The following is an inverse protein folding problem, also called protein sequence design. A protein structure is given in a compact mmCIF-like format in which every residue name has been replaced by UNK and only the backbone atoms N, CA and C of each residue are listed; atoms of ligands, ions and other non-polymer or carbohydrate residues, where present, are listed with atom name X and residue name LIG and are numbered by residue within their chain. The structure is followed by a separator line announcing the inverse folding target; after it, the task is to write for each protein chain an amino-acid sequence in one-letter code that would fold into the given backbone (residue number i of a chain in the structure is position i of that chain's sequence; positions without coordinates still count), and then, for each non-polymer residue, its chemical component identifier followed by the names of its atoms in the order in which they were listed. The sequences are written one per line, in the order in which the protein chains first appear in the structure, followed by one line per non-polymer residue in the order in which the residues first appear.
data_IF_711388036938
#
_entry.id   IF_711388036938
#
_cell.length_a   1.000
_cell.length_b   1.000
_cell.length_c   1.000
_cell.angle_alpha   90.00
_cell.angle_beta   90.00
_cell.angle_gamma   90.00
#
_symmetry.space_group_name_H-M   'P 1'
#
loop_
_entity.id
_entity.type
_entity.pdbx_description
1 polymer ?
#
# COMPACT_ATOMS: atom_id res chain seq x y z
N UNK A 1 9.11 21.03 -18.86
CA UNK A 1 9.28 19.70 -18.24
C UNK A 1 9.21 19.30 -16.98
N UNK A 2 8.57 18.55 -16.10
CA UNK A 2 9.41 18.16 -14.48
C UNK A 2 10.51 17.19 -14.91
N UNK A 3 11.37 17.43 -13.48
CA UNK A 3 12.65 16.98 -14.07
C UNK A 3 12.45 15.49 -13.48
N UNK A 4 13.17 14.07 -13.81
CA UNK A 4 12.85 12.74 -13.30
C UNK A 4 13.73 12.94 -12.18
N UNK A 5 13.07 12.05 -11.01
CA UNK A 5 13.69 12.01 -9.29
C UNK A 5 13.83 11.03 -9.01
N UNK A 6 13.48 9.98 -9.70
CA UNK A 6 13.26 8.52 -9.26
C UNK A 6 13.90 7.46 -10.72
N UNK A 7 15.37 6.96 -10.32
CA UNK A 7 15.06 5.76 -11.45
C UNK A 7 15.68 4.40 -10.75
N UNK A 8 14.50 3.48 -11.34
CA UNK A 8 14.89 1.94 -10.98
C UNK A 8 15.32 1.36 -11.97
N UNK A 9 16.88 0.53 -11.62
CA UNK A 9 17.80 0.40 -12.71
C UNK A 9 17.16 -1.02 -12.47
N UNK A 10 17.22 -2.01 -13.11
CA UNK A 10 17.22 -3.56 -13.08
C UNK A 10 18.58 -4.24 -14.20
N UNK A 11 19.36 -4.06 -13.70
CA UNK A 11 21.19 -4.30 -14.40
C UNK A 11 20.46 -5.92 -14.40
N UNK A 12 20.08 -6.83 -13.86
CA UNK A 12 19.64 -8.26 -14.23
C UNK A 12 18.47 -9.03 -13.65
N UNK A 13 18.16 -10.04 -14.90
CA UNK A 13 16.65 -10.51 -14.08
C UNK A 13 16.93 -12.02 -13.71
N UNK A 14 18.26 -12.28 -13.62
CA UNK A 14 18.45 -13.29 -13.45
C UNK A 14 18.59 -13.45 -11.77
N UNK A 15 18.53 -14.90 -11.44
CA UNK A 15 18.76 -14.36 -9.77
C UNK A 15 19.41 -16.34 -9.87
N UNK A 16 20.08 -15.89 -8.44
CA UNK A 16 20.82 -17.19 -8.03
C UNK A 16 19.66 -17.49 -6.65
N UNK A 17 18.79 -17.21 -6.96
CA UNK A 17 17.77 -18.03 -5.55
C UNK A 17 16.26 -18.14 -6.15
N UNK A 18 15.54 -19.34 -5.91
CA UNK A 18 14.37 -19.46 -6.27
C UNK A 18 13.26 -19.21 -5.40
N UNK A 19 12.80 -17.98 -4.60
CA UNK A 19 12.11 -18.04 -3.67
C UNK A 19 10.87 -18.16 -3.60
N UNK A 20 10.20 -18.80 -2.20
CA UNK A 20 8.54 -18.49 -2.96
C UNK A 20 7.70 -17.80 -3.49
N UNK A 21 8.24 -16.43 -2.80
CA UNK A 21 7.81 -15.33 -3.33
C UNK A 21 7.90 -14.65 -4.38
N UNK A 22 8.33 -15.28 -5.47
CA UNK A 22 9.01 -14.18 -6.71
C UNK A 22 7.82 -14.99 -7.62
N UNK A 23 7.59 -13.81 -8.38
CA UNK A 23 6.86 -14.21 -9.41
C UNK A 23 7.60 -15.44 -10.57
N UNK A 24 6.82 -15.75 -11.64
CA UNK A 24 7.11 -16.53 -12.49
C UNK A 24 8.61 -16.50 -14.00
N UNK A 25 9.27 -16.95 -13.36
CA UNK A 25 10.78 -17.05 -14.17
C UNK A 25 11.04 -16.15 -15.35
N UNK A 26 11.39 -14.93 -14.81
CA UNK A 26 11.59 -13.60 -16.10
C UNK A 26 12.60 -14.37 -17.20
N UNK A 27 11.78 -15.31 -18.37
CA UNK A 27 12.25 -15.36 -19.22
C UNK A 27 12.76 -14.72 -20.12
N UNK A 28 13.98 -13.61 -19.32
CA UNK A 28 14.50 -12.62 -20.17
C UNK A 28 15.84 -13.49 -20.68
N UNK A 29 16.26 -13.59 -21.75
CA UNK A 29 17.56 -14.38 -22.56
C UNK A 29 19.05 -13.64 -21.36
N UNK A 30 19.34 -14.79 -21.04
CA UNK A 30 20.73 -14.55 -20.31
C UNK A 30 22.22 -13.73 -21.46
N UNK A 31 21.66 -13.18 -22.54
CA UNK A 31 22.56 -12.96 -23.49
C UNK A 31 22.29 -11.50 -23.92
N UNK A 32 21.33 -10.62 -23.32
CA UNK A 32 20.93 -9.67 -24.27
C UNK A 32 21.00 -8.33 -22.96
N UNK A 33 21.84 -8.67 -21.85
CA UNK A 33 21.68 -7.69 -21.20
C UNK A 33 22.23 -6.47 -21.42
N UNK A 34 22.04 -5.32 -21.07
CA UNK A 34 22.77 -4.04 -21.33
C UNK A 34 23.88 -3.71 -20.34
N UNK A 35 25.37 -3.50 -20.75
CA UNK A 35 26.18 -2.92 -20.12
C UNK A 35 25.91 -1.60 -19.37
N UNK A 36 25.80 -1.82 -17.88
CA UNK A 36 25.73 -1.08 -16.65
C UNK A 36 26.60 0.82 -17.13
N UNK A 37 27.42 0.21 -18.05
CA UNK A 37 28.30 1.47 -18.35
C UNK A 37 27.84 2.10 -19.21
N UNK A 38 26.76 1.72 -20.22
CA UNK A 38 26.55 2.56 -20.97
C UNK A 38 25.24 3.29 -20.56
N UNK A 39 24.85 2.60 -19.87
CA UNK A 39 23.45 3.19 -18.95
C UNK A 39 24.28 4.16 -17.92
N UNK A 40 25.52 4.18 -17.42
CA UNK A 40 26.02 5.36 -16.74
C UNK A 40 25.90 6.54 -17.74
N UNK A 41 26.43 6.03 -18.92
CA UNK A 41 27.19 7.13 -19.81
C UNK A 41 25.42 8.12 -20.35
N UNK A 42 24.26 7.32 -20.22
CA UNK A 42 22.89 8.08 -20.40
C UNK A 42 22.24 8.77 -19.38
N UNK A 43 23.26 8.65 -18.39
CA UNK A 43 22.39 9.30 -17.17
C UNK A 43 23.74 10.43 -16.62
N UNK A 44 24.75 9.94 -17.30
CA UNK A 44 26.00 11.24 -16.78
C UNK A 44 24.98 12.70 -18.03
N UNK A 45 24.41 12.18 -19.02
CA UNK A 45 24.18 13.18 -20.12
C UNK A 45 23.32 13.44 -20.11
N UNK A 46 22.28 13.16 -19.61
CA UNK A 46 20.85 13.65 -19.26
C UNK A 46 20.71 15.21 -18.65
N UNK A 47 20.08 16.22 -19.16
CA UNK A 47 19.86 17.15 -18.59
C UNK A 47 18.65 17.42 -18.00
N UNK A 48 18.06 16.45 -17.81
CA UNK A 48 16.23 15.91 -17.47
C UNK A 48 16.55 15.34 -15.77
N UNK A 49 17.67 15.18 -15.28
CA UNK A 49 17.88 14.60 -13.90
C UNK A 49 18.20 15.47 -13.17
N UNK A 50 17.87 15.25 -11.96
CA UNK A 50 18.18 16.86 -10.64
C UNK A 50 18.27 15.38 -9.52
N UNK A 51 19.58 15.23 -9.57
CA UNK A 51 20.35 14.43 -8.35
C UNK A 51 19.40 13.21 -7.87
N UNK A 52 19.39 12.40 -8.90
CA UNK A 52 18.21 11.13 -8.69
C UNK A 52 18.61 10.22 -7.43
N UNK A 53 17.79 9.54 -6.71
CA UNK A 53 18.39 8.20 -6.15
C UNK A 53 17.73 7.49 -7.82
N UNK A 54 19.34 6.39 -7.86
CA UNK A 54 19.17 5.10 -8.76
C UNK A 54 19.16 4.32 -7.84
N UNK A 55 17.67 3.21 -7.85
CA UNK A 55 17.19 2.09 -7.06
C UNK A 55 17.90 1.21 -7.90
N UNK A 56 18.75 0.42 -7.60
CA UNK A 56 19.44 -0.98 -8.16
C UNK A 56 18.33 -1.75 -7.50
N UNK A 57 18.18 -2.74 -8.75
CA UNK A 57 16.99 -3.84 -8.09
C UNK A 57 17.10 -5.06 -9.42
N UNK A 58 15.97 -6.21 -9.54
CA UNK A 58 15.99 -6.73 -10.52
C UNK A 58 15.84 -8.15 -10.12
N UNK A 59 16.51 -8.98 -10.10
CA UNK A 59 16.65 -10.49 -9.93
C UNK A 59 17.25 -10.62 -8.78
N UNK A 60 19.01 -10.55 -9.26
CA UNK A 60 19.65 -10.25 -8.35
C UNK A 60 20.70 -9.37 -9.02
N UNK A 61 21.08 -8.12 -8.79
CA UNK A 61 21.57 -7.21 -9.42
C UNK A 61 23.51 -7.54 -9.90
N UNK A 62 23.72 -7.94 -8.71
CA UNK A 62 25.25 -8.43 -8.45
C UNK A 62 25.50 -9.65 -9.13
N UNK A 63 24.55 -10.27 -10.16
CA UNK A 63 24.97 -11.09 -11.42
C UNK A 63 25.19 -10.37 -12.33
N UNK A 64 24.86 -9.12 -12.75
CA UNK A 64 25.91 -8.17 -13.93
C UNK A 64 27.19 -8.36 -13.83
N UNK A 65 27.55 -8.21 -14.61
CA UNK A 65 29.18 -8.38 -14.66
C UNK A 65 29.87 -6.84 -14.57
N UNK A 66 28.68 -5.90 -14.80
CA UNK A 66 29.19 -4.43 -14.97
C UNK A 66 28.51 -3.53 -13.80
N UNK A 67 27.95 -3.94 -12.61
CA UNK A 67 27.25 -3.30 -11.45
C UNK A 67 27.98 -2.62 -10.71
N UNK A 68 29.29 -3.34 -10.19
CA UNK A 68 30.24 -2.65 -9.11
C UNK A 68 31.08 -1.80 -9.87
N UNK A 69 31.34 -1.79 -11.26
CA UNK A 69 31.91 -0.72 -11.91
C UNK A 69 31.07 0.58 -12.09
N UNK A 70 29.87 0.26 -12.48
CA UNK A 70 28.40 1.54 -12.88
C UNK A 70 28.16 2.19 -11.24
N UNK A 71 28.26 1.76 -10.07
CA UNK A 71 28.30 1.98 -8.85
C UNK A 71 29.37 2.85 -8.62
N UNK A 72 30.37 2.63 -8.37
CA UNK A 72 32.10 3.33 -7.83
C UNK A 72 31.82 4.27 -9.23
N UNK A 73 32.03 3.97 -10.30
CA UNK A 73 31.89 5.47 -11.27
C UNK A 73 30.95 6.03 -11.30
N UNK A 74 29.68 5.65 -11.43
CA UNK A 74 28.38 6.55 -11.07
C UNK A 74 29.06 7.41 -9.49
N UNK A 75 28.96 7.19 -8.63
CA UNK A 75 29.77 7.85 -7.41
C UNK A 75 30.73 8.49 -7.80
N UNK A 76 31.70 8.36 -8.28
CA UNK A 76 32.85 9.48 -8.81
C UNK A 76 33.01 10.58 -9.93
N UNK A 77 31.28 10.31 -10.47
CA UNK A 77 31.12 10.89 -11.80
C UNK A 77 30.21 12.04 -11.36
N UNK A 78 29.31 11.71 -10.98
CA UNK A 78 28.42 12.11 -10.42
C UNK A 78 28.08 12.37 -9.30
N UNK A 79 26.71 13.42 -8.70
CA UNK A 79 26.09 13.60 -7.23
C UNK A 79 25.13 12.72 -7.19
N UNK A 80 24.52 11.31 -7.75
CA UNK A 80 23.62 10.45 -7.61
C UNK A 80 24.11 9.43 -6.57
N UNK A 81 22.80 9.35 -6.18
CA UNK A 81 22.84 8.10 -4.59
C UNK A 81 22.54 6.88 -5.05
N UNK A 82 22.61 6.04 -4.44
CA UNK A 82 22.92 4.33 -4.84
C UNK A 82 21.81 3.85 -3.87
N UNK A 83 20.86 3.30 -4.29
CA UNK A 83 19.90 2.56 -3.34
C UNK A 83 20.12 0.98 -3.56
N UNK A 84 20.77 0.42 -3.25
CA UNK A 84 20.62 -1.68 -3.55
C UNK A 84 19.84 -2.22 -2.99
N UNK A 85 18.83 -2.61 -4.07
CA UNK A 85 18.40 -4.01 -3.19
C UNK A 85 18.77 -5.31 -3.45
N UNK A 86 19.11 -6.47 -2.39
CA UNK A 86 20.07 -7.26 -2.74
C UNK A 86 19.31 -8.56 -2.08
N UNK A 87 19.57 -9.84 -2.33
CA UNK A 87 19.17 -10.91 -1.34
C UNK A 87 20.54 -11.03 -0.21
N UNK A 88 21.95 -10.39 -0.52
CA UNK A 88 23.06 -10.48 0.23
C UNK A 88 23.93 -11.59 -0.15
N UNK A 89 23.45 -12.41 -0.85
CA UNK A 89 24.34 -13.92 -0.72
C UNK A 89 25.61 -13.55 -1.46
N UNK A 90 26.13 -12.55 -2.15
CA UNK A 90 27.28 -12.03 -2.75
C UNK A 90 28.38 -11.53 -2.02
N UNK A 91 28.60 -11.75 -0.70
CA UNK A 91 29.11 -11.42 0.29
C UNK A 91 30.53 -10.16 -0.18
N UNK A 92 31.55 -10.90 -1.15
CA UNK A 92 32.05 -10.55 -2.04
C UNK A 92 32.75 -9.39 -2.88
N UNK A 93 31.29 -9.44 -3.28
CA UNK A 93 30.82 -8.53 -4.15
C UNK A 93 30.34 -7.32 -3.83
N UNK A 94 29.64 -7.33 -2.85
CA UNK A 94 29.59 -5.80 -1.33
C UNK A 94 30.28 -5.72 -0.81
N UNK A 95 31.64 -6.52 -0.37
CA UNK A 95 32.98 -6.11 0.38
C UNK A 95 33.62 -5.15 -1.16
N UNK A 96 34.20 -5.83 -2.40
CA UNK A 96 34.38 -5.00 -3.60
C UNK A 96 33.99 -3.16 -3.54
N UNK A 97 32.06 -3.54 -3.61
CA UNK A 97 31.92 -2.41 -4.05
C UNK A 97 31.82 -1.24 -2.83
N UNK A 98 32.23 -1.42 -1.48
CA UNK A 98 32.24 -0.79 -0.33
C UNK A 98 33.50 -0.02 -0.28
N UNK A 99 35.09 -1.17 -0.58
CA UNK A 99 36.29 -1.08 -0.63
C UNK A 99 36.85 -0.31 -1.55
N UNK A 100 36.10 -0.26 -2.88
CA UNK A 100 36.34 0.77 -4.17
C UNK A 100 35.66 1.46 -3.77
N UNK A 101 34.82 2.72 -2.60
CA UNK A 101 34.25 3.75 -2.31
C UNK A 101 34.92 4.56 -1.36
N UNK A 102 35.05 5.80 -1.66
CA UNK A 102 36.15 7.05 -0.45
C UNK A 102 35.48 6.87 1.12
N UNK A 103 35.44 6.72 1.76
CA UNK A 103 34.91 7.18 3.29
C UNK A 103 33.79 8.00 3.18
N UNK A 104 34.52 9.41 2.44
CA UNK A 104 33.68 10.46 2.30
C UNK A 104 32.33 10.73 1.42
N UNK A 105 32.31 9.10 0.51
CA UNK A 105 31.25 9.22 -0.33
C UNK A 105 30.02 8.01 0.36
N UNK A 106 30.60 7.44 0.93
CA UNK A 106 29.78 6.20 1.88
C UNK A 106 28.24 6.37 2.35
N UNK A 107 28.15 7.37 2.47
CA UNK A 107 26.51 7.99 3.07
C UNK A 107 25.68 8.50 1.49
N UNK A 108 26.21 8.53 0.41
CA UNK A 108 25.62 8.29 -1.31
C UNK A 108 25.14 6.80 -1.55
N UNK A 109 25.64 5.50 -0.70
CA UNK A 109 25.19 4.20 -1.25
C UNK A 109 24.47 3.55 0.33
N UNK A 110 23.58 3.27 -0.05
CA UNK A 110 22.54 2.28 1.32
C UNK A 110 22.56 1.20 0.64
N UNK A 111 21.88 0.10 1.12
CA UNK A 111 21.57 -1.07 1.21
C UNK A 111 19.99 -1.76 1.92
N UNK A 112 19.73 -1.89 0.68
CA UNK A 112 18.25 -3.34 1.51
C UNK A 112 18.68 -4.75 1.40
N UNK A 113 18.96 -5.20 2.21
CA UNK A 113 19.19 -6.51 2.32
C UNK A 113 17.74 -7.54 2.79
N UNK A 114 17.20 -8.60 1.78
CA UNK A 114 16.27 -9.08 1.80
C UNK A 114 16.29 -10.19 2.28
N UNK A 115 15.65 -10.14 3.77
CA UNK A 115 15.56 -11.43 4.75
C UNK A 115 14.12 -11.55 5.11
N UNK A 116 13.87 -12.32 5.39
CA UNK A 116 12.29 -12.82 5.59
C UNK A 116 11.75 -13.50 6.73
N UNK A 117 12.79 -13.53 7.89
CA UNK A 117 12.27 -14.63 9.00
C UNK A 117 13.94 -15.05 9.28
N UNK A 118 14.10 -15.80 10.38
CA UNK A 118 15.47 -16.36 11.15
C UNK A 118 15.42 -17.32 10.10
N UNK A 119 16.61 -17.84 10.32
CA UNK A 119 17.74 -19.05 9.55
C UNK A 119 16.84 -19.82 9.08
N UNK A 120 16.09 -20.98 9.45
CA UNK A 120 14.99 -21.89 9.21
C UNK A 120 14.36 -21.29 7.79
N UNK A 121 13.81 -20.74 8.42
CA UNK A 121 12.37 -19.82 7.89
C UNK A 121 12.71 -18.97 6.42
N UNK A 122 13.61 -18.59 6.64
CA UNK A 122 14.38 -17.51 5.83
C UNK A 122 14.62 -17.99 4.27
N UNK A 123 15.62 -19.18 4.70
CA UNK A 123 16.54 -20.39 3.85
C UNK A 123 15.38 -21.37 3.07
N UNK A 124 13.81 -21.51 4.04
CA UNK A 124 12.82 -22.14 2.94
C UNK A 124 12.32 -21.52 2.35
N UNK A 125 11.99 -20.12 2.30
CA UNK A 125 11.33 -18.98 2.04
C UNK A 125 11.93 -18.70 0.63
N UNK A 126 13.57 -18.48 0.64
CA UNK A 126 14.00 -18.12 -0.20
C UNK A 126 14.45 -19.44 -1.16
N UNK A 127 14.40 -20.99 -0.59
CA UNK A 127 14.82 -22.38 -1.50
C UNK A 127 16.29 -22.36 -1.34
N UNK A 128 16.87 -22.07 -0.39
CA UNK A 128 18.14 -22.29 -0.35
C UNK A 128 18.97 -22.08 1.20
N UNK A 129 19.48 -22.88 1.34
CA UNK A 129 19.81 -23.47 2.92
C UNK A 129 21.38 -22.88 3.29
N UNK A 130 21.90 -21.59 2.69
CA UNK A 130 22.92 -20.74 2.91
C UNK A 130 22.46 -19.46 2.90
N UNK A 131 20.92 -19.20 2.51
CA UNK A 131 20.72 -17.53 2.19
C UNK A 131 21.02 -17.04 3.23
N UNK A 132 20.33 -17.27 4.64
CA UNK A 132 20.68 -16.20 5.82
C UNK A 132 21.60 -16.23 5.58
N UNK A 133 22.70 -16.98 6.17
CA UNK A 133 24.38 -16.89 7.04
C UNK A 133 25.05 -15.83 5.65
N UNK A 134 24.75 -15.76 4.40
CA UNK A 134 25.76 -15.25 3.64
C UNK A 134 24.83 -13.26 3.93
N UNK A 135 23.29 -13.68 3.64
CA UNK A 135 22.95 -12.33 4.12
C UNK A 135 23.05 -11.86 5.07
N UNK A 136 23.56 -12.23 6.34
CA UNK A 136 23.59 -12.13 7.42
C UNK A 136 25.39 -11.75 7.67
N UNK A 137 26.37 -12.76 6.96
CA UNK A 137 27.64 -11.92 6.58
C UNK A 137 27.96 -10.70 6.24
N UNK A 138 26.27 -9.85 5.24
CA UNK A 138 26.59 -9.03 4.40
C UNK A 138 26.35 -7.70 5.63
N UNK A 139 25.17 -7.95 5.95
CA UNK A 139 24.64 -6.78 6.88
C UNK A 139 25.51 -6.85 8.08
N UNK A 140 26.88 -7.59 8.33
CA UNK A 140 27.27 -7.41 9.44
C UNK A 140 28.42 -6.49 8.62
N UNK A 141 28.97 -6.58 7.74
CA UNK A 141 30.12 -6.32 7.18
C UNK A 141 29.82 -4.60 6.58
N UNK A 142 28.46 -4.23 6.14
CA UNK A 142 28.08 -3.40 5.70
C UNK A 142 28.13 -2.01 6.94
N UNK A 143 27.34 -2.90 8.30
CA UNK A 143 26.99 -2.31 9.50
C UNK A 143 28.80 -1.64 9.86
N UNK A 144 29.40 -2.91 9.97
CA UNK A 144 31.08 -2.36 10.42
C UNK A 144 31.48 -1.48 9.68
N UNK A 145 31.33 -1.10 8.18
CA UNK A 145 31.94 -0.03 6.99
C UNK A 145 30.79 1.15 7.75
N UNK A 146 29.73 1.31 8.21
CA UNK A 146 29.04 2.48 8.38
C UNK A 146 28.09 2.93 7.49
N UNK A 147 27.65 1.62 6.60
CA UNK A 147 26.44 1.54 5.63
C UNK A 147 25.44 2.16 5.59
N UNK A 148 24.14 2.63 5.52
CA UNK A 148 22.85 2.85 5.89
C UNK A 148 22.54 1.30 4.85
N UNK A 149 22.01 0.53 5.87
CA UNK A 149 21.40 -0.61 5.98
C UNK A 149 20.43 -0.95 6.56
N UNK A 150 19.00 -1.44 5.67
CA UNK A 150 18.22 -1.88 6.07
C UNK A 150 17.58 -3.25 5.47
N UNK A 151 16.75 -3.75 6.20
CA UNK A 151 16.14 -5.76 5.83
C UNK A 151 15.11 -5.32 5.40
N UNK A 152 14.66 -5.80 4.32
CA UNK A 152 13.37 -5.32 3.17
C UNK A 152 12.90 -7.04 4.06
N UNK A 153 11.85 -7.39 4.55
CA UNK A 153 10.91 -8.54 4.57
C UNK A 153 9.77 -8.80 3.73
N UNK A 154 9.41 -9.56 3.10
CA UNK A 154 8.36 -9.79 2.86
C UNK A 154 7.78 -10.92 3.79
N UNK A 155 6.43 -10.17 4.24
CA UNK A 155 5.78 -10.60 5.07
C UNK A 155 4.93 -11.28 4.53
N UNK A 156 4.65 -12.85 4.67
CA UNK A 156 4.07 -13.92 4.10
C UNK A 156 3.69 -15.00 5.43
N UNK A 157 2.68 -15.86 5.57
CA UNK A 157 2.46 -16.76 6.63
C UNK A 157 3.32 -17.53 6.77
N UNK A 158 4.12 -18.18 6.42
CA UNK A 158 5.68 -18.80 6.81
C UNK A 158 6.15 -18.02 8.13
N UNK A 159 5.94 -16.56 7.80
CA UNK A 159 7.49 -15.53 9.07
C UNK A 159 6.18 -14.69 10.10
N UNK A 160 5.26 -14.26 9.57
CA UNK A 160 4.41 -13.73 10.58
C UNK A 160 4.82 -13.84 12.28
N UNK A 161 4.87 -15.06 12.56
CA UNK A 161 5.07 -15.27 14.00
C UNK A 161 6.45 -15.33 14.43
N UNK A 162 7.37 -14.98 13.43
CA UNK A 162 8.85 -14.37 13.71
C UNK A 162 8.78 -13.10 13.04
N UNK A 163 8.04 -12.41 12.81
CA UNK A 163 8.45 -10.65 12.79
C UNK A 163 8.94 -9.96 14.17
N UNK A 164 8.49 -10.47 15.14
CA UNK A 164 8.75 -9.94 16.62
C UNK A 164 10.53 -10.13 17.29
N UNK A 165 10.62 -11.38 16.65
CA UNK A 165 12.14 -12.06 17.18
C UNK A 165 12.99 -11.71 15.81
N UNK A 166 12.71 -11.31 14.62
CA UNK A 166 13.25 -10.85 14.03
C UNK A 166 13.83 -9.60 13.91
N UNK A 167 12.82 -8.24 14.46
CA UNK A 167 13.07 -7.53 14.90
C UNK A 167 14.47 -7.23 16.14
N UNK A 168 14.23 -8.39 16.90
CA UNK A 168 14.94 -8.16 18.24
C UNK A 168 16.45 -8.96 17.98
N UNK A 169 16.31 -10.02 17.14
CA UNK A 169 17.59 -10.68 16.18
C UNK A 169 18.34 -9.02 15.55
N UNK A 170 17.94 -8.20 14.69
CA UNK A 170 18.30 -7.01 13.90
C UNK A 170 19.18 -5.94 15.06
N UNK A 171 18.25 -5.61 16.32
CA UNK A 171 18.36 -4.64 16.66
C UNK A 171 19.60 -5.23 18.12
N UNK A 172 19.89 -6.33 18.15
CA UNK A 172 20.94 -7.01 18.47
C UNK A 172 22.32 -6.53 17.79
N UNK A 173 22.23 -6.72 16.38
CA UNK A 173 23.34 -6.66 15.38
C UNK A 173 23.83 -4.89 15.52
N UNK A 174 22.67 -4.46 15.12
CA UNK A 174 22.97 -3.27 15.41
C UNK A 174 21.52 -2.31 15.02
N UNK A 175 21.25 -1.36 16.16
CA UNK A 175 20.18 -0.89 16.40
C UNK A 175 19.65 0.47 15.29
N UNK A 176 20.02 0.66 14.87
CA UNK A 176 20.02 1.54 13.43
C UNK A 176 19.68 0.60 12.24
N UNK A 177 20.02 -0.77 12.29
CA UNK A 177 18.85 -1.24 11.14
C UNK A 177 17.28 -0.91 11.19
N UNK A 178 16.99 -0.52 9.62
CA UNK A 178 15.37 -0.04 9.88
C UNK A 178 14.98 -1.99 9.11
N UNK A 179 14.09 -1.99 9.56
CA UNK A 179 13.11 -3.00 9.24
C UNK A 179 11.91 -2.97 8.40
N UNK A 180 12.04 -2.71 6.85
CA UNK A 180 10.82 -2.12 5.81
C UNK A 180 10.37 -3.88 5.87
N UNK A 181 9.09 -4.11 6.13
CA UNK A 181 8.17 -5.10 6.44
C UNK A 181 7.12 -5.19 5.09
N UNK A 182 7.26 -5.88 3.92
CA UNK A 182 6.77 -5.52 2.68
C UNK A 182 5.76 -6.10 2.49
N UNK A 183 4.53 -6.01 2.47
CA UNK A 183 3.28 -6.75 2.10
C UNK A 183 3.11 -7.99 0.95
N UNK A 184 3.34 -9.10 1.25
CA UNK A 184 3.38 -9.98 0.07
C UNK A 184 2.14 -9.46 -1.39
N UNK A 185 2.76 -8.55 -2.24
CA UNK A 185 1.99 -7.66 -3.24
C UNK A 185 1.74 -8.67 -4.16
N UNK A 186 1.93 -9.71 -4.58
CA UNK A 186 1.77 -10.86 -6.04
C UNK A 186 0.30 -11.15 -6.18
N UNK A 187 -0.09 -11.29 -4.84
CA UNK A 187 -1.43 -12.00 -4.73
C UNK A 187 -2.51 -10.89 -4.62
N UNK A 188 -2.23 -9.83 -4.62
CA UNK A 188 -3.51 -8.62 -4.30
C UNK A 188 -4.03 -8.29 -5.70
N UNK A 189 -3.41 -8.57 -6.97
CA UNK A 189 -3.55 -7.59 -8.02
C UNK A 189 -4.34 -8.65 -8.82
N UNK A 190 -4.70 -10.22 -9.06
CA UNK A 190 -4.97 -10.69 -9.68
C UNK A 190 -5.64 -12.09 -9.37
N UNK A 191 -5.59 -13.21 -8.40
CA UNK A 191 -6.03 -14.08 -8.00
C UNK A 191 -7.27 -13.89 -7.41
N UNK A 192 -7.84 -12.67 -6.44
CA UNK A 192 -8.73 -12.35 -5.71
C UNK A 192 -9.41 -13.35 -4.39
N UNK A 193 -7.75 -14.04 -4.11
CA UNK A 193 -7.91 -14.47 -2.55
C UNK A 193 -7.30 -13.75 -1.98
N UNK A 194 -7.82 -13.30 -0.92
CA UNK A 194 -7.23 -12.48 0.12
C UNK A 194 -6.63 -13.31 1.12
N UNK A 195 -5.04 -12.85 0.70
CA UNK A 195 -4.13 -13.61 1.17
C UNK A 195 -3.89 -12.86 3.05
N UNK A 196 -4.42 -12.12 2.99
CA UNK A 196 -4.26 -11.17 4.56
C UNK A 196 -5.44 -11.60 5.16
N UNK A 197 -5.35 -12.44 5.90
CA UNK A 197 -6.13 -13.06 7.15
C UNK A 197 -6.08 -12.09 8.29
N UNK A 198 -7.25 -11.91 9.18
CA UNK A 198 -7.33 -11.05 10.26
C UNK A 198 -6.18 -11.22 10.78
N UNK A 199 -5.58 -12.04 10.87
CA UNK A 199 -4.18 -12.91 11.65
C UNK A 199 -3.30 -12.11 11.11
N UNK A 200 -2.92 -12.36 9.81
CA UNK A 200 -2.11 -11.40 9.14
C UNK A 200 -1.78 -10.07 9.68
N UNK A 201 -3.50 -9.33 9.07
CA UNK A 201 -3.39 -8.12 9.61
C UNK A 201 -3.14 -7.59 10.66
N UNK A 202 -3.70 -8.05 11.72
CA UNK A 202 -3.10 -7.79 13.11
C UNK A 202 -1.80 -8.15 13.18
N UNK A 203 -1.18 -8.76 12.87
CA UNK A 203 0.32 -8.93 12.86
C UNK A 203 1.44 -7.80 12.11
N UNK A 204 1.38 -7.00 10.75
CA UNK A 204 1.53 -6.30 9.96
C UNK A 204 1.26 -5.14 10.50
N UNK A 205 0.19 -4.78 10.72
CA UNK A 205 -0.41 -3.36 11.19
C UNK A 205 0.39 -2.86 12.10
N UNK A 206 1.01 -3.21 12.99
CA UNK A 206 1.42 -2.91 13.89
C UNK A 206 3.04 -2.14 13.61
N UNK A 207 3.53 -2.82 12.74
CA UNK A 207 4.68 -2.66 11.98
C UNK A 207 4.53 -1.50 10.94
N UNK A 208 3.79 -1.28 10.54
CA UNK A 208 3.11 -0.37 9.00
C UNK A 208 3.58 1.11 9.54
N UNK A 209 4.51 1.97 8.90
CA UNK A 209 4.63 2.97 9.31
C UNK A 209 3.80 4.12 8.53
N UNK A 210 3.48 3.95 7.04
CA UNK A 210 3.73 4.95 6.05
C UNK A 210 1.80 4.48 5.94
N UNK A 211 1.18 5.67 5.31
CA UNK A 211 -0.39 5.54 5.13
C UNK A 211 -0.82 4.80 3.66
N UNK A 212 0.27 4.73 2.74
CA UNK A 212 0.39 4.02 1.75
C UNK A 212 0.47 2.60 2.10
N UNK A 213 1.21 2.11 2.83
CA UNK A 213 1.09 0.12 3.66
C UNK A 213 -0.07 0.43 4.10
N UNK A 214 -0.54 0.96 4.98
CA UNK A 214 -1.50 0.89 5.51
C UNK A 214 -2.89 0.11 4.57
N UNK A 215 -2.87 1.43 3.66
CA UNK A 215 -4.04 1.37 2.36
C UNK A 215 -3.97 0.11 1.69
N UNK A 216 -2.53 -0.41 1.78
CA UNK A 216 -2.26 -1.68 1.10
C UNK A 216 -2.51 -3.05 1.97
N UNK A 217 -2.54 -2.91 2.79
CA UNK A 217 -3.32 -4.21 3.75
C UNK A 217 -4.95 -4.13 3.59
N UNK A 218 -5.14 -3.51 3.66
CA UNK A 218 -6.53 -3.20 4.29
C UNK A 218 -7.65 -2.73 2.36
N UNK A 219 -7.32 -2.63 1.41
CA UNK A 219 -7.65 -2.48 -0.06
C UNK A 219 -8.59 -3.70 -0.60
N UNK A 220 -8.15 -4.62 0.08
CA UNK A 220 -8.73 -6.18 -0.36
C UNK A 220 -8.85 -6.25 -1.67
N UNK A 221 -7.63 -5.95 -2.41
CA UNK A 221 -7.58 -6.27 -4.04
C UNK A 221 -7.89 -4.93 -5.21
N UNK A 222 -8.60 -4.01 -4.80
CA UNK A 222 -9.32 -3.19 -5.68
C UNK A 222 -8.61 -1.43 -5.49
N UNK A 223 -6.86 -1.78 -5.73
CA UNK A 223 -6.38 -0.16 -6.22
C UNK A 223 -6.86 0.24 -7.66
N UNK A 224 -7.39 1.47 -7.61
CA UNK A 224 -7.55 2.11 -9.04
C UNK A 224 -6.75 3.62 -8.73
N UNK A 225 -5.65 3.65 -9.79
CA UNK A 225 -4.52 4.68 -9.14
C UNK A 225 -4.93 6.16 -10.11
N UNK A 226 -5.43 6.78 -9.79
CA UNK A 226 -5.88 8.30 -10.42
C UNK A 226 -4.49 8.40 -10.09
N UNK A 227 -4.06 9.56 -11.07
CA UNK A 227 -2.90 10.83 -10.61
C UNK A 227 -1.70 9.74 -10.83
N UNK A 228 -1.34 8.70 -11.24
CA UNK A 228 -0.05 8.48 -11.30
C UNK A 228 1.00 9.36 -12.14
N UNK A 229 2.38 9.22 -11.86
CA UNK A 229 3.42 10.02 -12.24
C UNK A 229 4.28 9.13 -12.77
N UNK A 230 3.49 7.54 -13.28
CA UNK A 230 4.64 6.65 -14.07
C UNK A 230 5.18 7.00 -15.46
N UNK A 231 6.35 7.23 -15.57
CA UNK A 231 6.90 7.79 -16.91
C UNK A 231 6.68 9.27 -16.68
N UNK A 232 6.54 9.58 -15.83
CA UNK A 232 6.34 11.59 -15.55
C UNK A 232 7.24 11.77 -14.72
N UNK A 233 7.57 11.22 -13.57
CA UNK A 233 8.84 11.56 -12.52
C UNK A 233 9.97 10.55 -12.33
N UNK A 234 9.36 9.03 -12.37
CA UNK A 234 9.78 7.92 -12.39
C UNK A 234 9.99 7.49 -13.38
N UNK A 235 11.01 6.36 -13.55
CA UNK A 235 11.65 5.58 -14.79
C UNK A 235 12.18 4.42 -14.28
N UNK A 236 11.80 3.08 -15.02
CA UNK A 236 12.60 2.19 -14.68
C UNK A 236 13.49 1.76 -15.99
N UNK A 237 14.92 1.70 -15.89
CA UNK A 237 15.74 0.90 -17.32
C UNK A 237 15.38 -0.50 -16.74
N UNK A 238 15.10 -1.28 -18.02
CA UNK A 238 15.19 -2.64 -17.98
C UNK A 238 16.72 -3.08 -18.03
N UNK A 239 16.74 -4.69 -17.69
CA UNK A 239 18.57 -5.44 -18.31
C UNK A 239 18.18 -5.29 -19.79
N UNK A 240 17.32 -5.31 -20.53
CA UNK A 240 17.06 -5.35 -21.53
C UNK A 240 17.98 -3.97 -23.12
N UNK A 241 18.16 -3.32 -22.17
CA UNK A 241 18.14 -1.59 -22.00
C UNK A 241 17.36 -0.45 -22.47
N UNK A 242 15.60 -0.78 -22.52
CA UNK A 242 14.45 -1.13 -22.60
C UNK A 242 14.35 0.09 -21.64
N UNK A 243 13.35 1.42 -21.59
CA UNK A 243 13.00 2.02 -20.62
C UNK A 243 11.64 2.29 -20.57
N UNK A 244 10.97 1.87 -19.37
CA UNK A 244 9.87 1.79 -19.01
C UNK A 244 8.93 2.91 -18.06
N UNK A 245 7.77 3.01 -18.00
CA UNK A 245 7.57 4.15 -17.26
C UNK A 245 7.11 3.42 -16.21
N UNK A 246 6.98 2.00 -15.49
CA UNK A 246 6.64 2.00 -14.15
C UNK A 246 7.32 0.28 -13.92
N UNK A 247 7.78 -0.15 -12.84
CA UNK A 247 7.93 -1.64 -12.41
C UNK A 247 7.25 -2.91 -12.28
N UNK A 248 6.09 -2.41 -11.49
CA UNK A 248 5.23 -2.99 -11.56
C UNK A 248 4.20 -3.15 -12.43
N UNK A 249 3.84 -2.34 -13.63
CA UNK A 249 3.66 -2.42 -14.79
C UNK A 249 4.48 -2.56 -16.18
N UNK A 250 5.52 -3.28 -16.02
CA UNK A 250 6.37 -4.24 -16.50
C UNK A 250 6.76 -5.13 -16.14
N UNK A 251 6.94 -5.23 -14.95
CA UNK A 251 7.54 -6.89 -14.67
C UNK A 251 6.87 -7.54 -13.80
N UNK A 252 5.89 -6.87 -12.55
CA UNK A 252 4.85 -8.12 -12.30
C UNK A 252 3.33 -8.10 -12.87
N UNK A 253 3.35 -7.44 -13.91
CA UNK A 253 1.88 -7.72 -14.77
C UNK A 253 2.29 -8.70 -15.94
N UNK A 254 2.58 -9.43 -15.86
CA UNK A 254 3.33 -10.39 -17.34
C UNK A 254 4.01 -9.77 -18.26
N UNK A 255 4.17 -10.21 -19.65
CA UNK A 255 4.83 -9.23 -20.89
C UNK A 255 4.35 -9.27 -21.82
N UNK A 256 2.57 -9.07 -21.52
CA UNK A 256 1.96 -8.22 -22.74
C UNK A 256 1.70 -7.32 -22.27
N UNK A 257 1.65 -6.72 -20.75
CA UNK A 257 1.76 -5.51 -19.75
C UNK A 257 3.10 -4.90 -20.16
N UNK A 258 4.32 -5.80 -20.48
CA UNK A 258 5.72 -4.76 -20.41
C UNK A 258 5.96 -3.67 -21.82
N UNK A 259 5.53 -4.49 -23.03
CA UNK A 259 4.86 -3.84 -24.04
C UNK A 259 4.33 -2.39 -23.90
N UNK A 260 3.14 -2.86 -23.03
CA UNK A 260 2.62 -1.39 -23.15
C UNK A 260 2.82 -0.17 -22.22
N UNK A 261 4.28 -0.32 -21.16
CA UNK A 261 4.85 0.24 -20.26
C UNK A 261 6.14 0.61 -21.18
N UNK A 262 6.39 0.42 -22.63
CA UNK A 262 7.76 1.01 -22.70
C UNK A 262 7.75 2.23 -23.42
N UNK A 263 8.24 3.21 -22.88
CA UNK A 263 8.94 4.78 -23.66
C UNK A 263 10.14 4.45 -24.39
N UNK A 264 10.96 3.72 -24.78
CA UNK A 264 11.92 3.45 -25.60
C UNK A 264 12.94 2.84 -25.34
N UNK A 265 14.04 2.58 -26.02
CA UNK A 265 15.17 1.62 -25.98
C UNK A 265 16.48 2.59 -26.07
N UNK A 266 17.60 2.15 -25.35
CA UNK A 266 18.79 3.02 -24.80
C UNK A 266 19.72 2.39 -25.76
N UNK A 267 19.31 1.83 -26.77
CA UNK A 267 20.67 0.85 -27.65
C UNK A 267 20.50 1.19 -29.20
N UNK A 268 18.72 2.26 -28.96
CA UNK A 268 18.76 3.06 -30.36
C UNK A 268 18.51 4.16 -30.38
N UNK A 269 18.14 5.35 -29.01
CA UNK A 269 18.34 6.64 -28.46
C UNK A 269 18.84 7.10 -27.58
N UNK A 270 19.08 8.03 -27.11
CA UNK A 270 19.65 8.73 -25.94
C UNK A 270 18.36 8.74 -24.75
N UNK A 271 18.96 8.71 -23.33
CA UNK A 271 18.09 8.93 -22.59
C UNK A 271 16.78 10.21 -22.62
N UNK A 272 17.55 11.51 -23.35
CA UNK A 272 16.31 12.28 -23.54
C UNK A 272 15.61 12.96 -24.60
N UNK A 273 15.99 12.05 -25.38
CA UNK A 273 15.59 11.67 -26.86
C UNK A 273 14.19 10.77 -26.43
N UNK A 274 14.47 9.95 -25.95
CA UNK A 274 13.57 8.87 -25.26
C UNK A 274 12.39 9.56 -23.76
N UNK A 275 12.52 10.75 -23.61
CA UNK A 275 12.22 11.85 -22.23
C UNK A 275 11.70 12.85 -23.05
N UNK A 276 11.93 13.35 -23.89
CA UNK A 276 11.45 14.41 -24.59
C UNK A 276 10.38 13.71 -25.78
N UNK A 277 9.93 12.78 -26.25
CA UNK A 277 9.27 11.98 -27.18
C UNK A 277 8.03 12.26 -26.05
N UNK A 278 6.88 13.73 -25.94
CA UNK A 278 5.56 13.77 -25.45
C UNK A 278 4.51 12.75 -25.65
N UNK A 279 4.45 12.41 -27.02
CA UNK A 279 3.73 11.89 -28.14
C UNK A 279 3.47 10.33 -27.62
N UNK A 280 4.67 9.63 -27.36
CA UNK A 280 4.70 8.47 -26.86
C UNK A 280 4.91 8.38 -25.31
N UNK A 281 4.99 9.06 -24.40
CA UNK A 281 4.85 9.05 -23.05
C UNK A 281 3.23 9.31 -22.85
N UNK A 282 2.65 10.11 -23.45
CA UNK A 282 1.46 10.44 -23.61
C UNK A 282 0.52 9.14 -23.85
N UNK A 283 0.83 8.42 -24.93
CA UNK A 283 -0.03 7.33 -25.42
C UNK A 283 0.69 6.04 -24.23
N UNK A 284 1.32 6.04 -23.66
CA UNK A 284 1.85 4.79 -22.50
C UNK A 284 1.36 5.02 -22.06
N UNK A 285 1.35 6.40 -21.09
CA UNK A 285 0.43 7.24 -19.90
C UNK A 285 -1.47 6.89 -20.47
N UNK A 286 -1.81 6.86 -21.57
CA UNK A 286 -3.41 6.88 -21.71
C UNK A 286 -4.12 5.28 -21.79
N UNK A 287 -2.68 4.52 -22.73
CA UNK A 287 -3.31 3.14 -23.11
C UNK A 287 -2.68 2.36 -21.82
N UNK A 288 -1.86 2.05 -20.75
CA UNK A 288 -1.08 1.76 -19.92
C UNK A 288 -1.41 2.30 -18.82
N UNK A 289 -0.90 3.23 -18.22
CA UNK A 289 -1.08 3.17 -16.84
C UNK A 289 -2.17 3.97 -16.32
N UNK A 290 -2.96 4.34 -17.58
CA UNK A 290 -4.50 5.07 -16.59
C UNK A 290 -5.30 4.11 -16.41
N UNK A 291 -5.25 2.76 -17.33
CA UNK A 291 -6.08 1.34 -17.16
C UNK A 291 -5.48 0.57 -16.21
N UNK A 292 -4.04 1.29 -15.12
CA UNK A 292 -3.40 -0.14 -14.72
C UNK A 292 -4.27 0.02 -13.06
N UNK A 293 -5.00 -1.11 -13.20
CA UNK A 293 -5.55 -1.53 -11.75
C UNK A 293 -3.97 -2.27 -10.87
N UNK A 294 -4.36 -2.42 -9.49
CA UNK A 294 -3.18 -3.56 -8.46
C UNK A 294 -1.81 -2.48 -8.51
N UNK A 295 -1.38 -2.00 -8.00
CA UNK A 295 -0.16 -1.08 -7.84
C UNK A 295 0.56 -1.85 -6.59
N UNK A 296 1.27 -2.00 -6.68
CA UNK A 296 2.58 -2.61 -5.47
C UNK A 296 3.83 -1.82 -5.40
N UNK A 297 4.16 -0.71 -6.12
CA UNK A 297 5.04 0.35 -5.85
C UNK A 297 4.85 1.10 -4.93
N UNK A 298 5.48 0.85 -4.00
CA UNK A 298 5.36 2.47 -2.84
C UNK A 298 6.64 3.60 -3.31
N UNK A 299 6.26 4.28 -4.56
CA UNK A 299 7.22 5.25 -5.31
C UNK A 299 6.05 6.47 -4.44
N UNK A 300 7.27 7.66 -3.90
CA UNK A 300 7.09 8.44 -3.00
C UNK A 300 7.03 9.94 -3.92
N UNK A 301 5.68 10.14 -4.40
CA UNK A 301 5.40 11.44 -4.81
C UNK A 301 4.05 11.67 -4.35
N UNK A 302 3.56 12.39 -3.41
CA UNK A 302 2.33 13.13 -3.04
C UNK A 302 1.43 12.51 -2.86
N UNK A 303 1.18 11.19 -2.99
CA UNK A 303 -0.09 9.71 -3.90
C UNK A 303 -1.34 9.90 -3.29
N UNK A 304 -1.34 11.70 -2.39
CA UNK A 304 -2.61 11.44 -1.64
C UNK A 304 -3.36 12.53 -0.53
N UNK A 305 -2.96 13.77 -1.58
CA UNK A 305 -4.00 14.92 -1.21
C UNK A 305 -5.07 15.08 -2.05
N UNK A 306 -5.16 15.03 -3.26
CA UNK A 306 -5.87 15.54 -4.29
C UNK A 306 -7.01 14.62 -4.83
N UNK A 307 -6.59 12.87 -4.66
CA UNK A 307 -7.12 11.80 -5.51
C UNK A 307 -8.42 10.96 -4.70
N UNK A 308 -8.84 11.29 -3.93
CA UNK A 308 -10.47 10.99 -3.32
C UNK A 308 -10.72 12.15 -2.90
N UNK A 309 -10.55 13.54 -3.06
CA UNK A 309 -10.91 14.73 -2.46
C UNK A 309 -10.44 15.31 -0.79
N UNK A 310 -10.03 13.99 -0.16
CA UNK A 310 -9.48 14.08 1.37
C UNK A 310 -8.16 14.65 1.23
N UNK A 311 -8.08 14.70 2.26
CA UNK A 311 -6.12 14.88 3.23
C UNK A 311 -6.40 13.10 3.84
N UNK A 312 -5.15 12.95 3.78
CA UNK A 312 -4.67 11.41 3.96
C UNK A 312 -4.50 10.82 5.59
N UNK A 313 -6.21 10.70 5.90
CA UNK A 313 -6.92 10.46 7.57
C UNK A 313 -7.74 8.96 7.55
N UNK A 314 -7.57 8.00 6.72
CA UNK A 314 -8.20 6.52 7.08
C UNK A 314 -9.50 6.57 6.71
N UNK A 315 -10.00 4.86 6.73
CA UNK A 315 -11.61 4.78 6.83
C UNK A 315 -11.73 3.76 6.80
N UNK A 316 -13.17 3.42 7.20
CA UNK A 316 -14.42 3.30 8.44
C UNK A 316 -13.82 1.27 8.68
N UNK A 317 -13.22 0.80 7.65
CA UNK A 317 -13.19 -0.88 8.24
C UNK A 317 -11.59 -1.21 8.59
N UNK A 318 -10.72 0.12 7.89
CA UNK A 318 -9.14 0.38 8.65
C UNK A 318 -9.36 0.98 9.75
N UNK A 319 -10.47 1.37 10.17
CA UNK A 319 -10.97 2.27 11.35
C UNK A 319 -11.37 0.75 11.95
N UNK A 320 -12.30 0.28 11.76
CA UNK A 320 -12.75 -0.82 12.40
C UNK A 320 -11.89 -1.96 12.62
N UNK A 321 -10.79 -2.57 12.08
CA UNK A 321 -9.64 -3.11 12.03
C UNK A 321 -8.74 -2.58 13.08
N UNK A 322 -8.64 -1.25 13.08
CA UNK A 322 -7.77 -0.26 13.70
C UNK A 322 -8.26 0.08 15.12
N UNK A 323 -9.73 0.06 14.86
CA UNK A 323 -10.36 0.24 16.02
C UNK A 323 -11.22 -0.69 16.84
N UNK A 324 -10.69 -1.85 16.60
CA UNK A 324 -10.70 -2.89 17.12
C UNK A 324 -8.90 -3.19 18.02
N UNK A 325 -8.43 -1.52 17.60
CA UNK A 325 -7.43 -1.32 17.94
C UNK A 325 -7.32 0.42 18.87
N UNK A 326 -8.43 0.92 18.54
CA UNK A 326 -8.28 2.40 18.86
C UNK A 326 -9.74 2.60 19.21
N UNK A 327 -10.23 3.77 20.11
CA UNK A 327 -11.23 4.24 20.77
C UNK A 327 -11.92 5.61 19.93
N UNK A 328 -13.09 5.63 19.75
CA UNK A 328 -14.14 6.63 19.16
C UNK A 328 -14.02 7.00 17.65
N UNK A 329 -15.18 6.66 17.65
CA UNK A 329 -16.50 6.64 16.17
C UNK A 329 -17.83 6.90 17.01
N UNK A 330 -17.82 7.65 18.02
CA UNK A 330 -18.89 7.22 18.67
C UNK A 330 -20.29 8.15 18.38
N UNK A 331 -21.59 7.85 18.00
CA UNK A 331 -23.23 8.66 18.12
C UNK A 331 -23.93 7.29 19.19
N UNK A 332 -23.64 8.42 20.53
CA UNK A 332 -24.18 8.48 21.56
C UNK A 332 -23.31 6.93 22.03
N UNK A 333 -23.84 5.95 22.02
CA UNK A 333 -23.02 4.55 22.23
C UNK A 333 -22.64 3.70 21.04
N UNK A 334 -23.12 4.01 19.96
CA UNK A 334 -23.24 3.16 18.40
C UNK A 334 -21.82 3.38 17.78
N UNK A 335 -21.15 2.54 17.15
CA UNK A 335 -20.64 2.93 16.33
C UNK A 335 -20.97 2.98 14.69
N UNK A 336 -20.84 4.15 14.42
CA UNK A 336 -21.44 4.19 12.88
C UNK A 336 -20.23 3.97 11.87
N UNK A 337 -20.67 2.66 10.76
CA UNK A 337 -19.95 2.56 9.16
C UNK A 337 -20.32 3.63 8.57
N UNK A 338 -19.07 4.62 8.56
CA UNK A 338 -18.67 5.94 7.51
C UNK A 338 -18.88 5.55 5.95
N UNK A 339 -19.30 4.24 5.60
CA UNK A 339 -19.86 3.65 4.15
C UNK A 339 -20.91 3.75 4.03
N UNK A 340 -22.00 3.79 4.81
CA UNK A 340 -23.64 3.67 5.04
C UNK A 340 -23.69 5.31 5.82
N UNK A 341 -23.30 5.55 6.59
CA UNK A 341 -23.40 7.06 7.05
C UNK A 341 -22.70 8.35 6.67
N UNK A 342 -23.39 9.31 6.40
CA UNK A 342 -23.13 10.79 6.50
C UNK A 342 -22.32 11.72 7.83
N UNK A 343 -21.50 12.40 7.32
CA UNK A 343 -20.86 13.08 8.40
C UNK A 343 -22.03 13.52 9.54
N UNK A 344 -21.53 13.53 10.50
CA UNK A 344 -23.07 13.89 11.86
C UNK A 344 -22.54 15.42 11.67
N UNK A 345 -24.44 16.12 11.21
CA UNK A 345 -24.82 17.31 11.35
C UNK A 345 -24.82 17.81 13.33
N UNK A 346 -24.71 19.00 13.41
CA UNK A 346 -25.08 19.45 14.71
C UNK A 346 -25.98 21.00 14.66
N UNK A 347 -27.14 20.86 15.48
CA UNK A 347 -27.74 21.54 15.00
C UNK A 347 -28.78 21.94 16.62
N UNK A 348 -28.76 23.29 16.79
CA UNK A 348 -29.25 23.74 18.42
C UNK A 348 -27.76 24.04 19.29
N UNK A 349 -27.56 23.98 20.82
CA UNK A 349 -26.55 23.30 21.15
C UNK A 349 -26.05 21.99 21.70
N UNK A 350 -26.88 20.71 21.86
CA UNK A 350 -26.16 19.82 21.99
C UNK A 350 -27.36 18.51 21.08
N UNK A 351 -27.66 18.99 19.89
CA UNK A 351 -28.23 18.14 18.92
C UNK A 351 -27.48 17.71 17.76
N UNK A 352 -27.68 15.84 17.69
CA UNK A 352 -26.67 15.63 16.40
C UNK A 352 -27.57 14.84 15.46
N UNK A 353 -27.33 14.87 14.36
CA UNK A 353 -27.89 14.36 13.45
C UNK A 353 -26.95 13.25 12.41
N UNK A 354 -27.08 11.90 12.25
CA UNK A 354 -26.36 11.31 11.06
C UNK A 354 -27.25 10.85 9.99
N UNK A 355 -27.43 11.01 8.77
CA UNK A 355 -27.80 10.53 8.20
C UNK A 355 -27.44 9.35 7.09
N UNK A 356 -28.39 7.99 6.81
CA UNK A 356 -27.80 7.43 5.88
C UNK A 356 -27.28 7.27 4.60
N UNK A 357 -26.18 7.00 3.68
CA UNK A 357 -25.81 7.15 2.90
C UNK A 357 -26.97 6.18 1.58
N UNK A 358 -27.36 5.04 2.12
CA UNK A 358 -27.90 4.12 1.95
C UNK A 358 -29.06 3.32 2.24
N UNK A 359 -29.68 2.21 1.33
CA UNK A 359 -31.36 2.08 1.61
C UNK A 359 -30.81 1.13 2.91
N UNK A 360 -29.92 0.15 3.08
CA UNK A 360 -29.37 -0.77 4.31
C UNK A 360 -28.20 -0.20 4.94
N UNK A 361 -28.37 0.30 5.83
CA UNK A 361 -27.28 1.17 6.85
C UNK A 361 -27.30 0.37 8.52
N UNK A 362 -26.39 -0.36 8.67
CA UNK A 362 -25.82 -0.40 9.98
C UNK A 362 -24.87 0.08 11.02
N UNK A 363 -25.04 0.25 12.44
CA UNK A 363 -24.27 0.29 13.27
C UNK A 363 -24.04 -0.38 14.10
N UNK A 364 -23.13 -0.36 15.16
CA UNK A 364 -22.59 -1.15 15.81
C UNK A 364 -22.31 -1.26 17.22
N UNK A 365 -22.76 -1.66 18.35
CA UNK A 365 -22.92 -1.17 19.99
C UNK A 365 -22.25 -2.24 20.46
N UNK A 366 -21.02 -2.31 21.59
CA UNK A 366 -20.23 -3.09 22.20
C UNK A 366 -20.98 -3.04 23.37
N UNK A 367 -21.60 -4.50 24.11
CA UNK A 367 -22.40 -4.32 25.19
C UNK A 367 -21.20 -4.97 26.56
N UNK A 368 -20.05 -5.04 26.10
CA UNK A 368 -18.84 -6.01 26.91
C UNK A 368 -19.05 -5.32 28.24
N UNK A 369 -19.46 -4.66 28.58
CA UNK A 369 -19.18 -3.93 30.39
C UNK A 369 -20.42 -3.45 31.08
N UNK A 370 -21.76 -4.11 30.29
CA UNK A 370 -23.15 -3.08 31.03
C UNK A 370 -23.89 -4.25 31.33
N UNK A 371 -24.21 -5.61 30.67
CA UNK A 371 -25.19 -6.08 30.71
C UNK A 371 -27.05 -5.52 30.41
N UNK A 372 -26.79 -4.45 29.41
CA UNK A 372 -27.78 -3.70 29.04
C UNK A 372 -29.09 -4.81 28.88
N UNK A 373 -30.35 -4.19 29.49
CA UNK A 373 -31.66 -4.78 28.70
C UNK A 373 -32.21 -3.90 27.91
N UNK A 374 -32.54 -2.87 28.01
CA UNK A 374 -32.27 -2.10 27.15
C UNK A 374 -31.65 -0.32 25.81
N UNK A 375 -32.18 -0.73 24.80
CA UNK A 375 -31.81 0.19 23.67
C UNK A 375 -32.86 1.48 23.08
N UNK A 376 -32.63 2.14 23.21
CA UNK A 376 -32.85 3.54 23.08
C UNK A 376 -32.46 4.10 21.86
N UNK A 377 -33.46 4.10 20.78
CA UNK A 377 -32.84 4.98 19.43
C UNK A 377 -34.09 5.57 18.96
N UNK A 378 -33.62 7.12 18.71
CA UNK A 378 -34.33 7.88 18.38
C UNK A 378 -33.79 8.58 17.01
N UNK A 379 -34.82 8.47 16.38
CA UNK A 379 -34.59 8.84 14.49
C UNK A 379 -35.69 9.54 13.92
N UNK A 380 -35.02 9.69 12.31
CA UNK A 380 -35.63 11.32 12.04
C UNK A 380 -35.85 10.63 10.63
N UNK A 381 -36.99 10.35 9.38
CA UNK A 381 -37.30 10.39 8.25
C UNK A 381 -37.38 11.36 7.65
N UNK A 382 -36.97 11.79 6.42
CA UNK A 382 -36.81 12.59 5.32
C UNK A 382 -37.84 13.36 4.86
N UNK A 383 -39.04 11.79 4.48
CA UNK A 383 -40.11 11.98 3.66
C UNK A 383 -41.34 11.10 4.78
N UNK A 384 -42.19 11.60 5.08
CA UNK A 384 -43.16 11.30 5.79
C UNK A 384 -43.76 9.67 5.88
N UNK A 385 -43.82 9.52 4.24
CA UNK A 385 -44.85 8.01 3.70
C UNK A 385 -43.45 7.19 3.63
N UNK A 386 -42.17 7.34 3.82
CA UNK A 386 -40.91 6.50 3.46
C UNK A 386 -41.09 5.27 4.77
N UNK A 387 -41.17 4.21 4.69
CA UNK A 387 -41.30 3.10 5.22
C UNK A 387 -39.73 2.54 6.05
N UNK A 388 -39.76 2.43 7.45
CA UNK A 388 -38.48 2.08 8.22
C UNK A 388 -38.56 0.85 8.75
N UNK A 389 -37.46 -0.02 8.37
CA UNK A 389 -37.20 -1.58 9.49
C UNK A 389 -35.93 -0.90 9.72
N UNK A 390 -36.33 -2.04 11.61
CA UNK A 390 -34.96 -1.83 12.06
C UNK A 390 -34.90 -3.33 12.37
N UNK A 391 -33.58 -3.96 12.14
CA UNK A 391 -33.28 -5.38 12.54
C UNK A 391 -32.06 -4.64 13.69
N UNK A 392 -32.24 -6.58 14.72
CA UNK A 392 -30.85 -6.38 16.00
C UNK A 392 -30.67 -7.63 15.46
N UNK A 393 -29.20 -7.70 15.06
CA UNK A 393 -28.51 -9.17 14.41
C UNK A 393 -29.26 -9.90 13.27
N UNK A 394 -29.77 -9.04 12.28
CA UNK A 394 -29.98 -9.75 11.58
C UNK A 394 -32.17 -9.95 11.48
N UNK A 395 -33.02 -10.15 12.64
CA UNK A 395 -33.82 -10.22 13.52
C UNK A 395 -34.70 -8.87 12.85
N UNK A 396 -35.86 -8.80 12.56
CA UNK A 396 -36.67 -7.21 11.94
C UNK A 396 -37.08 -7.62 13.81
N UNK A 397 -37.27 -6.47 14.20
CA UNK A 397 -37.78 -5.97 16.09
C UNK A 397 -38.81 -4.44 15.61
N UNK A 398 -38.56 -3.65 14.52
CA UNK A 398 -39.27 -2.77 14.14
C UNK A 398 -39.76 -2.70 12.66
N UNK A 399 -41.02 -2.32 12.53
CA UNK A 399 -41.33 -1.76 10.77
C UNK A 399 -42.60 -0.43 11.50
N UNK A 400 -41.95 0.24 10.56
CA UNK A 400 -42.14 1.80 11.11
C UNK A 400 -43.16 1.77 9.72
N UNK A 401 -44.32 2.18 9.69
CA UNK A 401 -45.01 2.81 8.67
C UNK A 401 -46.07 3.83 9.04
N UNK A 402 -45.53 4.56 9.66
CA UNK A 402 -46.25 5.70 10.17
C UNK A 402 -45.88 7.24 9.41
N UNK A 403 -46.67 8.42 9.70
CA UNK A 403 -46.51 9.33 9.06
C UNK A 403 -45.55 10.23 9.55
N UNK A 404 -45.36 10.03 11.23
CA UNK A 404 -44.32 10.69 11.73
C UNK A 404 -42.78 10.55 11.48
N UNK A 405 -42.74 11.80 11.20
CA UNK A 405 -41.59 12.71 10.91
C UNK A 405 -40.13 12.22 12.01
N UNK A 406 -40.13 12.49 12.96
CA UNK A 406 -39.53 11.86 14.00
C UNK A 406 -40.04 10.82 15.17
N UNK A 407 -39.39 10.06 15.40
CA UNK A 407 -39.35 8.75 16.29
C UNK A 407 -38.77 8.55 17.51
N UNK A 408 -39.08 7.46 18.72
CA UNK A 408 -38.01 6.92 19.31
C UNK A 408 -38.80 5.64 19.47
N UNK A 409 -37.96 4.63 19.21
CA UNK A 409 -38.18 3.41 19.54
C UNK A 409 -37.30 2.90 21.34
N UNK A 410 -37.72 1.71 21.99
CA UNK A 410 -37.25 1.51 23.16
C UNK A 410 -37.17 -0.02 23.07
N UNK A 411 -36.00 -1.17 22.78
CA UNK A 411 -35.92 -2.40 22.28
C UNK A 411 -35.58 -3.22 23.99
N UNK A 412 -36.56 -3.80 23.89
CA UNK A 412 -35.65 -5.19 24.97
C UNK A 412 -34.68 -5.89 24.23
N UNK A 413 -33.31 -6.24 24.63
CA UNK A 413 -32.19 -6.41 24.35
C UNK A 413 -31.74 -7.89 25.28
N UNK A 414 -32.39 -7.99 26.75
CA UNK A 414 -32.04 -8.86 27.83
C UNK A 414 -31.58 -10.49 27.16
N UNK A 415 -32.20 -10.62 26.19
CA UNK A 415 -31.62 -12.19 25.12
C UNK A 415 -30.61 -12.15 24.22
N UNK A 416 -30.28 -11.10 24.22
CA UNK A 416 -28.63 -10.91 23.18
C UNK A 416 -27.66 -10.97 24.15
N UNK A 417 -26.67 -12.21 23.60
CA UNK A 417 -25.83 -12.57 24.40
C UNK A 417 -24.16 -12.52 23.45
N UNK A 418 -24.44 -12.01 22.34
CA UNK A 418 -23.12 -11.79 21.52
C UNK A 418 -22.65 -10.30 22.28
N UNK A 419 -21.38 -10.18 21.80
CA UNK A 419 -20.32 -9.15 22.31
C UNK A 419 -20.91 -7.79 21.89
N UNK A 420 -21.21 -8.19 20.32
CA UNK A 420 -21.52 -6.40 19.45
C UNK A 420 -23.26 -6.89 19.10
N UNK A 421 -24.11 -5.77 19.14
CA UNK A 421 -25.52 -5.75 18.86
C UNK A 421 -25.21 -5.03 17.28
N UNK A 422 -25.36 -5.71 16.07
CA UNK A 422 -25.43 -4.90 15.09
C UNK A 422 -27.49 -4.53 14.72
N UNK A 423 -27.30 -3.22 14.41
CA UNK A 423 -28.49 -2.61 14.28
C UNK A 423 -28.31 -1.94 13.22
N UNK A 424 -29.23 -2.59 12.39
CA UNK A 424 -29.47 -3.01 10.72
C UNK A 424 -30.96 -2.02 10.19
N UNK A 425 -30.98 -0.77 9.83
CA UNK A 425 -31.80 -0.01 9.19
C UNK A 425 -31.78 0.02 7.73
N UNK A 426 -33.49 -0.42 7.41
CA UNK A 426 -33.66 -0.31 6.05
C UNK A 426 -34.30 0.45 5.83
N UNK A 427 -34.43 1.18 4.42
CA UNK A 427 -35.49 2.45 4.41
C UNK A 427 -36.06 2.27 2.55
N UNK A 428 -36.80 2.66 2.60
CA UNK A 428 -37.09 1.80 1.17
C UNK A 428 -37.08 2.82 0.23
N UNK A 429 -36.78 3.65 0.30
CA UNK A 429 -36.22 4.99 -0.05
C UNK A 429 -34.85 5.76 -0.02
N UNK A 430 -34.06 6.42 -0.55
CA UNK A 430 -33.03 7.37 -0.52
C UNK A 430 -33.71 8.75 -1.36
N UNK A 431 -33.44 9.78 -0.44
CA UNK A 431 -34.53 11.53 -0.64
C UNK A 431 -33.52 12.54 -1.05
N UNK A 432 -33.55 12.66 -1.82
CA UNK A 432 -32.51 14.77 -2.13
C UNK A 432 -33.20 15.84 -1.78
N UNK A 433 -32.66 16.44 -0.28
CA UNK A 433 -32.43 17.23 0.03
C UNK A 433 -33.63 18.66 -1.39
N UNK A 434 -32.07 18.42 -1.93
CA UNK A 434 -32.64 20.02 -2.98
C UNK A 434 -33.73 19.11 -4.08
N UNK A 435 -33.89 17.72 -4.46
CA UNK A 435 -35.18 17.67 -4.93
C UNK A 435 -36.49 18.08 -3.95
N UNK A 436 -36.70 18.22 -2.83
CA UNK A 436 -37.77 17.96 -1.50
C UNK A 436 -37.94 19.31 -1.68
N UNK A 437 -36.83 20.34 -1.19
CA UNK A 437 -36.47 21.55 -0.93
C UNK A 437 -36.01 22.63 -1.52
N UNK A 438 -35.13 22.41 -2.32
CA UNK A 438 -34.71 23.04 -3.39
C UNK A 438 -33.09 24.41 -2.91
N UNK A 439 -32.37 22.91 -2.13
CA UNK A 439 -31.41 23.96 -1.09
C UNK A 439 -30.60 23.43 -1.36
N UNK A 440 -29.99 23.30 -2.49
CA UNK A 440 -28.68 22.87 -2.72
C UNK A 440 -27.53 21.70 -2.12
N UNK A 441 -28.17 21.56 -1.48
CA UNK A 441 -28.21 20.27 -1.15
C UNK A 441 -28.51 18.77 -1.77
N UNK A 442 -27.55 18.31 -2.53
CA UNK A 442 -27.21 17.31 -3.50
C UNK A 442 -27.17 16.23 -3.11
N UNK A 443 -26.89 15.46 -2.09
CA UNK A 443 -26.55 14.54 -1.07
C UNK A 443 -28.26 13.40 -1.27
N UNK A 444 -28.07 12.43 -1.48
CA UNK A 444 -29.29 11.40 -0.96
C UNK A 444 -29.04 10.80 0.61
N UNK A 445 -30.05 11.15 0.97
CA UNK A 445 -30.45 10.90 2.61
C UNK A 445 -31.63 9.89 2.58
N UNK A 446 -31.32 8.96 3.75
CA UNK A 446 -32.45 7.93 4.00
C UNK A 446 -32.68 8.25 5.36
N UNK A 447 -32.35 7.42 6.67
CA UNK A 447 -32.70 7.80 7.72
C UNK A 447 -31.73 8.66 8.85
N UNK A 448 -32.74 9.41 9.25
CA UNK A 448 -31.55 10.16 10.17
C UNK A 448 -31.22 9.55 11.15
N UNK A 449 -30.21 9.68 12.22
CA UNK A 449 -30.04 8.87 13.62
C UNK A 449 -29.91 10.34 14.43
N UNK A 450 -30.46 10.29 15.84
CA UNK A 450 -30.82 11.79 16.33
C UNK A 450 -29.89 11.17 17.71
N UNK A 451 -30.37 10.23 18.71
CA UNK A 451 -29.44 9.54 19.85
C UNK A 451 -29.89 8.26 19.70
N UNK A 452 -29.14 7.35 20.21
CA UNK A 452 -28.76 5.62 20.81
C UNK A 452 -28.09 5.85 22.22
N UNK A 453 -28.80 5.61 22.84
CA UNK A 453 -28.53 5.02 24.34
C UNK A 453 -28.75 3.44 24.90
N UNK A 454 -27.88 3.14 25.40
CA UNK A 454 -27.78 1.78 26.03
C UNK A 454 -28.19 1.49 27.62
N UNK A 455 -28.77 0.92 27.71
CA UNK A 455 -29.40 0.73 29.72
C UNK A 455 -29.53 -0.35 29.94
#
# INVERSE_FOLDING_TARGET
MEKIKEIIYLPSLRCNLNCQHCGENQDIAKNDEINSMLVLQQLEASILLEVPVISISGGEPFLNNTIIQFIIEGIKRTNFKFNITTNGYFTEKIKETIENINSSDRDRVSFNISIDGLENTHNKIRRNEHSFEKAIESVTYLVEQGIDTSINVVVQKDNLNELEELERFFNQISLNIKLNFIPLAIDIAESGENIYTEEYQKNIWKRIKTPLEKKIILSKGEYKVKQCHAGQKNIVIGADGRVYACLTGAFYKGKEWREKFCLGDLKKSSLDEILFNLPKREEVYNKAVLLCKGCSNPCEVNREVHLFGQRSDYSFEEIQTAFKLEQEGRFGEALLDYFAWHDIEYYGTDNKLCWSKKLDASIFVDQKEKNPNKLSISYRKLIPDSKVKILLNGEEVVCDNDHTIQKQVVLDISSIKEQYIVITFLVDSLNSPSRCIGNGDFRYLGIGIEDLKIE
#
